data_IF_071811667078
#
_entry.id   IF_071811667078
#
_cell.length_a   1.000
_cell.length_b   1.000
_cell.length_c   1.000
_cell.angle_alpha   90.00
_cell.angle_beta   90.00
_cell.angle_gamma   90.00
#
_symmetry.space_group_name_H-M   'P 1'
#
loop_
_entity.id
_entity.type
_entity.pdbx_description
1 polymer ?
#
# COMPACT_ATOMS: atom_id res chain seq x y z
N UNK A 1 17.40 -18.45 11.59
CA UNK A 1 17.23 -17.34 10.83
C UNK A 1 15.61 -16.98 11.00
N UNK A 2 15.41 -16.04 12.27
CA UNK A 2 14.25 -15.46 11.98
C UNK A 2 13.75 -13.94 11.38
N UNK A 3 12.88 -14.23 10.29
CA UNK A 3 13.39 -13.05 9.03
C UNK A 3 11.59 -12.84 8.98
N UNK A 4 11.16 -11.95 8.75
CA UNK A 4 10.26 -10.79 8.57
C UNK A 4 9.94 -10.39 7.51
N UNK A 5 9.09 -10.58 6.28
CA UNK A 5 9.10 -9.54 5.49
C UNK A 5 7.27 -9.29 4.81
N UNK A 6 6.52 -8.24 5.09
CA UNK A 6 5.48 -8.06 4.43
C UNK A 6 5.61 -7.36 3.33
N UNK A 7 4.37 -7.90 2.24
CA UNK A 7 4.57 -7.20 0.91
C UNK A 7 2.77 -6.43 1.41
N UNK A 8 2.83 -6.05 0.45
CA UNK A 8 0.97 -5.59 -0.60
C UNK A 8 0.25 -7.01 -0.63
N UNK A 9 -0.77 -6.63 -0.16
CA UNK A 9 -1.94 -8.01 -0.17
C UNK A 9 -2.14 -7.97 -1.78
N UNK A 10 -1.02 -9.46 -2.64
CA UNK A 10 -0.97 -9.08 -3.91
C UNK A 10 -2.63 -9.49 -4.21
N UNK A 11 -3.60 -10.20 -3.49
CA UNK A 11 -4.79 -9.72 -4.22
C UNK A 11 -5.59 -8.74 -4.32
N UNK A 12 -5.55 -8.11 -3.26
CA UNK A 12 -6.19 -6.22 -3.58
C UNK A 12 -5.31 -5.79 -4.73
N UNK A 13 -3.69 -5.78 -4.93
CA UNK A 13 -3.08 -5.53 -5.88
C UNK A 13 -4.03 -6.07 -7.41
N UNK A 14 -4.35 -7.28 -7.35
CA UNK A 14 -4.84 -7.62 -8.15
C UNK A 14 -6.03 -7.51 -8.69
N UNK A 15 -6.97 -6.97 -7.78
CA UNK A 15 -8.34 -7.07 -7.79
C UNK A 15 -8.21 -4.94 -8.27
N UNK A 16 -7.97 -4.45 -7.98
CA UNK A 16 -7.01 -2.64 -8.29
C UNK A 16 -6.93 -3.62 -9.69
N UNK A 17 -5.87 -4.01 -10.01
CA UNK A 17 -5.28 -3.82 -11.93
C UNK A 17 -6.60 -4.52 -12.84
N UNK A 18 -7.54 -5.54 -12.15
CA UNK A 18 -8.63 -5.66 -12.80
C UNK A 18 -9.63 -4.52 -13.27
N UNK A 19 -9.47 -3.61 -12.41
CA UNK A 19 -10.46 -2.18 -12.66
C UNK A 19 -9.88 -1.70 -13.48
N UNK A 20 -8.67 -2.03 -14.20
CA UNK A 20 -8.15 -1.44 -15.69
C UNK A 20 -9.03 -2.06 -16.93
N UNK A 21 -9.50 -3.09 -16.86
CA UNK A 21 -10.42 -4.17 -17.89
C UNK A 21 -11.22 -3.50 -17.79
N UNK A 22 -12.32 -2.90 -17.13
CA UNK A 22 -13.36 -1.96 -17.98
C UNK A 22 -13.45 -0.79 -18.44
N UNK A 23 -12.17 -0.08 -18.07
CA UNK A 23 -11.89 1.28 -18.76
C UNK A 23 -11.21 0.79 -19.85
N UNK A 24 -10.20 -0.11 -20.23
CA UNK A 24 -9.92 -0.69 -21.96
C UNK A 24 -11.31 -0.90 -22.19
N UNK A 25 -11.88 -1.87 -22.00
CA UNK A 25 -13.02 -2.43 -22.75
C UNK A 25 -13.93 -1.25 -23.26
N UNK A 26 -14.63 -0.41 -22.15
CA UNK A 26 -15.20 0.86 -22.44
C UNK A 26 -14.40 1.81 -23.31
N UNK A 27 -13.39 1.79 -23.19
CA UNK A 27 -12.42 3.45 -24.09
C UNK A 27 -12.45 2.27 -25.70
N UNK A 28 -12.50 0.84 -25.87
CA UNK A 28 -12.42 0.24 -27.25
C UNK A 28 -13.43 0.55 -27.64
N UNK A 29 -14.82 0.53 -26.91
CA UNK A 29 -15.74 0.23 -27.58
C UNK A 29 -16.31 1.63 -27.96
N UNK A 30 -16.30 2.47 -27.22
CA UNK A 30 -16.27 3.88 -28.23
C UNK A 30 -15.41 4.38 -28.89
N UNK A 31 -14.50 3.79 -29.22
CA UNK A 31 -13.44 4.00 -30.56
C UNK A 31 -13.83 3.60 -31.74
N UNK A 32 -14.64 2.00 -31.45
CA UNK A 32 -15.03 0.90 -32.59
C UNK A 32 -16.23 0.94 -33.21
N UNK A 33 -17.27 0.34 -32.32
CA UNK A 33 -18.44 -0.03 -32.77
C UNK A 33 -19.79 0.61 -31.56
N UNK A 34 -19.34 1.26 -30.78
CA UNK A 34 -20.18 1.47 -29.50
C UNK A 34 -21.22 0.37 -28.93
N UNK A 35 -21.04 -0.80 -29.24
CA UNK A 35 -22.32 -1.56 -29.26
C UNK A 35 -22.68 -1.68 -27.51
N UNK A 36 -21.67 -1.42 -26.44
CA UNK A 36 -21.57 -1.92 -25.25
C UNK A 36 -22.46 -0.21 -25.18
N UNK A 37 -21.90 0.76 -25.52
CA UNK A 37 -22.68 2.16 -24.83
C UNK A 37 -24.30 2.44 -25.73
N UNK A 38 -24.05 1.88 -27.07
CA UNK A 38 -25.62 1.91 -27.58
C UNK A 38 -26.69 0.77 -26.76
N UNK A 39 -26.23 -0.01 -26.36
CA UNK A 39 -27.31 -1.35 -26.26
C UNK A 39 -27.10 -1.22 -24.37
N UNK A 40 -26.16 -0.15 -23.37
CA UNK A 40 -27.10 0.43 -22.47
C UNK A 40 -27.73 1.78 -22.25
N UNK A 41 -27.04 2.97 -23.15
CA UNK A 41 -27.91 3.52 -23.79
C UNK A 41 -29.65 3.48 -24.16
N UNK A 42 -29.91 2.42 -24.78
CA UNK A 42 -31.14 2.00 -25.41
C UNK A 42 -31.70 1.40 -24.25
N UNK A 43 -30.95 0.36 -23.55
CA UNK A 43 -31.75 -0.22 -21.98
C UNK A 43 -31.79 1.15 -20.86
N UNK A 44 -30.95 2.17 -20.89
CA UNK A 44 -31.57 3.47 -20.21
C UNK A 44 -32.91 4.28 -20.42
N UNK A 45 -32.38 4.77 -21.78
CA UNK A 45 -33.19 5.80 -22.23
C UNK A 45 -34.19 5.39 -23.01
N UNK A 46 -34.09 4.05 -23.77
CA UNK A 46 -34.93 3.82 -25.07
C UNK A 46 -33.99 4.44 -26.49
N UNK A 47 -34.91 3.36 -27.16
CA UNK A 47 -33.50 3.29 -28.28
C UNK A 47 -33.55 4.99 -29.02
N UNK A 48 -34.91 5.57 -28.68
CA UNK A 48 -34.69 6.99 -29.87
C UNK A 48 -33.46 8.42 -29.07
N UNK A 49 -33.09 8.49 -27.98
CA UNK A 49 -32.23 9.23 -27.84
C UNK A 49 -30.64 8.65 -27.66
N UNK A 50 -29.78 8.32 -28.72
CA UNK A 50 -28.71 7.97 -28.55
C UNK A 50 -27.57 8.89 -29.45
N UNK A 51 -27.24 10.18 -28.24
CA UNK A 51 -26.36 11.30 -28.77
C UNK A 51 -25.43 11.18 -29.62
N UNK A 52 -25.35 11.56 -30.65
CA UNK A 52 -24.57 12.17 -31.72
C UNK A 52 -23.29 11.80 -30.99
N UNK A 53 -21.91 10.99 -31.92
CA UNK A 53 -20.65 11.17 -31.21
C UNK A 53 -19.44 12.11 -31.52
N UNK A 54 -19.31 13.18 -30.91
CA UNK A 54 -18.28 14.28 -30.83
C UNK A 54 -17.14 13.82 -31.03
N UNK A 55 -16.05 14.58 -31.02
CA UNK A 55 -14.74 14.61 -30.92
C UNK A 55 -14.26 14.88 -29.38
N UNK A 56 -15.09 15.54 -28.67
CA UNK A 56 -14.44 15.48 -26.99
C UNK A 56 -15.33 13.81 -26.50
N UNK A 57 -15.77 12.94 -27.29
CA UNK A 57 -15.63 11.53 -26.80
C UNK A 57 -14.67 10.16 -27.27
N UNK A 58 -14.36 10.92 -28.53
CA UNK A 58 -13.01 10.25 -28.73
C UNK A 58 -11.92 10.61 -27.78
N UNK A 59 -11.78 11.79 -27.54
CA UNK A 59 -10.88 11.84 -26.57
C UNK A 59 -10.90 11.28 -25.64
N UNK A 60 -11.92 11.48 -24.62
CA UNK A 60 -12.70 10.27 -23.40
C UNK A 60 -12.11 8.88 -23.59
N UNK A 61 -13.11 8.52 -24.94
CA UNK A 61 -12.27 7.26 -25.09
C UNK A 61 -10.78 7.02 -25.13
N UNK A 62 -9.94 7.64 -25.88
CA UNK A 62 -8.21 7.45 -25.60
C UNK A 62 -8.02 7.80 -24.16
N UNK A 63 -8.02 8.45 -23.67
CA UNK A 63 -8.13 8.68 -22.35
C UNK A 63 -8.10 7.61 -21.18
N UNK A 64 -9.61 6.87 -21.59
CA UNK A 64 -10.27 5.87 -20.66
C UNK A 64 -9.36 4.13 -21.25
N UNK A 65 -8.91 4.15 -22.45
CA UNK A 65 -8.21 2.99 -22.65
C UNK A 65 -6.48 3.49 -22.16
N UNK A 66 -5.70 4.61 -22.52
CA UNK A 66 -4.47 4.48 -21.55
C UNK A 66 -4.65 4.86 -19.75
N UNK A 67 -5.47 5.09 -19.15
CA UNK A 67 -5.87 5.41 -17.83
C UNK A 67 -5.38 3.66 -17.51
N UNK A 68 -6.77 2.66 -18.32
CA UNK A 68 -6.73 1.74 -18.19
C UNK A 68 -5.55 0.53 -17.78
N UNK A 69 -5.18 0.83 -19.17
CA UNK A 69 -4.05 0.17 -19.38
C UNK A 69 -2.57 0.57 -18.59
N UNK A 70 -2.29 1.97 -17.94
CA UNK A 70 -1.83 1.88 -16.96
C UNK A 70 -2.01 1.09 -15.52
N UNK A 71 -3.29 1.51 -15.20
CA UNK A 71 -3.44 0.89 -14.19
C UNK A 71 -3.01 -0.81 -14.00
N UNK A 72 -3.64 -1.71 -15.73
CA UNK A 72 -3.19 -3.19 -15.53
C UNK A 72 -1.81 -3.12 -15.11
N UNK A 73 -1.11 -2.28 -16.62
CA UNK A 73 0.47 -2.51 -16.19
C UNK A 73 1.49 -2.06 -14.70
N UNK A 74 0.55 -0.99 -14.69
CA UNK A 74 0.98 -0.87 -13.02
C UNK A 74 0.66 -1.97 -11.54
N UNK A 75 -0.27 -2.40 -11.87
CA UNK A 75 -0.58 -3.35 -10.83
C UNK A 75 -0.15 -4.80 -11.09
N UNK A 76 0.13 -5.29 -12.33
CA UNK A 76 0.74 -6.21 -12.61
C UNK A 76 1.91 -6.74 -12.27
N UNK A 77 3.26 -5.18 -12.79
CA UNK A 77 4.43 -4.60 -12.15
C UNK A 77 4.42 -5.09 -10.89
N UNK A 78 3.75 -4.76 -9.65
CA UNK A 78 3.55 -4.50 -8.40
C UNK A 78 3.43 -6.53 -7.78
N UNK A 79 2.51 -6.99 -8.78
CA UNK A 79 1.97 -8.85 -8.59
C UNK A 79 3.58 -9.23 -8.81
N UNK A 80 4.09 -8.70 -9.93
CA UNK A 80 5.62 -9.28 -10.29
C UNK A 80 6.64 -9.73 -9.45
N UNK A 81 6.59 -8.23 -8.69
CA UNK A 81 7.91 -7.71 -8.57
C UNK A 81 7.33 -6.98 -6.86
N UNK A 82 6.82 -7.48 -6.12
CA UNK A 82 5.85 -6.97 -4.70
C UNK A 82 7.04 -6.18 -3.80
N UNK A 83 6.50 -4.87 -3.72
CA UNK A 83 7.39 -4.51 -2.67
C UNK A 83 7.22 -4.73 -1.67
N UNK A 84 8.45 -4.82 -1.02
CA UNK A 84 8.63 -5.06 0.52
C UNK A 84 7.88 -3.92 1.48
N UNK A 85 7.09 -3.77 2.41
CA UNK A 85 6.28 -2.80 2.99
C UNK A 85 7.05 -2.60 4.25
N UNK A 86 7.34 -3.70 4.86
CA UNK A 86 8.39 -4.40 6.54
C UNK A 86 9.54 -5.03 6.26
N UNK A 87 10.29 -5.21 6.23
CA UNK A 87 11.62 -6.06 6.81
C UNK A 87 11.83 -5.77 8.14
N UNK A 88 11.89 -7.46 8.44
CA UNK A 88 12.66 -7.28 10.12
C UNK A 88 13.51 -8.83 9.64
N UNK A 89 15.49 -8.08 10.12
CA UNK A 89 16.17 -9.29 10.52
C UNK A 89 17.02 -8.57 11.28
N UNK A 90 17.73 -9.55 11.51
CA UNK A 90 19.04 -9.29 13.08
C UNK A 90 19.91 -8.59 13.13
N UNK A 91 20.03 -7.24 11.87
CA UNK A 91 20.23 -6.37 11.70
C UNK A 91 19.62 -4.91 11.71
N UNK A 92 18.22 -4.88 12.14
CA UNK A 92 16.92 -4.33 11.97
C UNK A 92 15.63 -4.46 11.49
N UNK A 93 14.96 -3.05 12.26
CA UNK A 93 13.85 -2.84 11.52
C UNK A 93 13.60 -1.59 9.98
N UNK A 94 13.46 -2.51 9.11
CA UNK A 94 13.11 -1.20 7.63
C UNK A 94 11.77 -1.67 7.45
N UNK A 95 11.63 -0.46 7.30
CA UNK A 95 9.80 0.37 7.06
C UNK A 95 9.99 1.52 6.01
N UNK A 96 8.91 1.08 4.91
CA UNK A 96 9.10 1.29 3.62
C UNK A 96 8.12 3.21 3.82
N UNK A 97 8.33 4.19 4.71
CA UNK A 97 8.12 5.21 5.50
C UNK A 97 8.25 6.98 4.40
N UNK A 98 8.82 6.65 3.31
CA UNK A 98 9.12 7.42 2.67
C UNK A 98 8.80 7.69 1.57
N UNK A 99 7.54 7.19 1.06
CA UNK A 99 6.69 7.04 0.03
C UNK A 99 6.86 5.93 -1.40
N UNK A 100 6.15 6.35 -2.28
CA UNK A 100 6.00 5.25 -2.68
C UNK A 100 7.62 4.87 -4.16
N UNK A 101 8.50 6.27 -4.03
CA UNK A 101 9.46 5.89 -5.04
C UNK A 101 11.27 6.05 -3.80
N UNK A 102 11.07 5.80 -2.98
CA UNK A 102 11.78 6.07 -1.91
C UNK A 102 12.30 4.96 -1.14
N UNK A 103 13.46 4.80 -0.57
CA UNK A 103 14.18 3.75 -0.15
C UNK A 103 13.50 3.39 1.28
N UNK A 104 13.46 2.34 1.79
CA UNK A 104 12.96 1.88 3.34
C UNK A 104 13.40 2.41 3.98
N UNK A 105 13.54 3.03 5.06
CA UNK A 105 14.29 3.62 6.36
C UNK A 105 14.56 2.40 7.52
N UNK A 106 15.81 2.04 7.40
CA UNK A 106 16.48 1.22 8.14
C UNK A 106 16.89 1.77 9.84
N UNK A 107 16.27 1.15 10.79
CA UNK A 107 16.33 1.12 11.96
C UNK A 107 16.60 0.23 13.03
N UNK A 108 18.03 0.20 13.71
CA UNK A 108 18.51 -0.36 14.08
C UNK A 108 17.36 -0.92 15.91
N UNK A 109 17.47 -2.05 16.28
CA UNK A 109 16.48 -2.87 17.21
C UNK A 109 16.94 -2.09 18.92
N UNK A 110 18.04 -1.02 19.05
CA UNK A 110 17.97 -0.84 20.32
C UNK A 110 17.10 0.82 20.08
N UNK A 111 16.87 1.73 18.96
CA UNK A 111 15.99 2.74 18.85
C UNK A 111 14.53 2.06 18.88
N UNK A 112 14.41 0.87 18.58
CA UNK A 112 12.87 0.18 18.41
C UNK A 112 12.31 -0.01 20.07
N UNK A 113 11.00 0.67 20.30
CA UNK A 113 10.92 0.93 21.88
C UNK A 113 9.21 0.18 21.72
N UNK A 114 8.39 -0.37 22.39
CA UNK A 114 6.96 -1.26 21.87
C UNK A 114 6.64 -1.32 21.02
N UNK A 115 6.07 -2.51 20.33
CA UNK A 115 5.54 -2.54 19.05
C UNK A 115 4.25 -3.57 19.49
N UNK A 116 3.17 -2.78 19.46
CA UNK A 116 2.10 -3.31 19.24
C UNK A 116 0.74 -3.43 18.00
N UNK A 117 -0.26 -4.38 18.14
CA UNK A 117 -1.41 -3.96 17.47
C UNK A 117 -2.42 -3.65 17.87
N UNK A 118 -3.28 -2.54 16.98
CA UNK A 118 -4.14 -2.10 17.73
C UNK A 118 -5.15 -1.94 16.53
N UNK A 119 -6.69 -1.22 16.69
CA UNK A 119 -7.47 -1.15 15.82
C UNK A 119 -7.74 0.60 16.34
N UNK A 120 -7.49 1.31 15.02
CA UNK A 120 -7.32 2.98 15.50
C UNK A 120 -8.49 3.54 14.63
N UNK A 121 -9.35 4.57 15.20
CA UNK A 121 -10.64 5.17 14.69
C UNK A 121 -10.04 5.93 13.58
N UNK A 122 -9.93 6.23 12.44
CA UNK A 122 -9.15 7.01 11.38
C UNK A 122 -10.19 7.47 10.14
N UNK A 123 -11.01 9.02 11.16
CA UNK A 123 -11.90 9.53 10.42
C UNK A 123 -13.61 8.98 10.40
N UNK A 124 -13.65 8.07 11.61
CA UNK A 124 -14.80 6.99 11.91
C UNK A 124 -14.77 5.88 11.40
N UNK A 125 -14.15 5.39 10.68
CA UNK A 125 -13.45 4.14 10.59
C UNK A 125 -12.46 3.43 11.43
N UNK A 126 -12.60 2.10 11.90
CA UNK A 126 -11.70 1.61 12.56
C UNK A 126 -10.68 1.01 11.76
N UNK A 127 -9.34 1.22 11.47
CA UNK A 127 -8.34 0.31 10.48
C UNK A 127 -7.14 -0.25 11.41
N UNK A 128 -6.99 -1.79 11.02
CA UNK A 128 -5.89 -2.24 11.58
C UNK A 128 -4.89 -1.39 11.35
N UNK A 129 -4.04 -0.92 12.13
CA UNK A 129 -2.60 -0.21 12.39
C UNK A 129 -1.58 -0.92 13.42
N UNK A 130 -0.10 -0.99 12.73
CA UNK A 130 1.36 -1.21 13.79
C UNK A 130 1.39 0.25 14.35
N UNK A 131 1.57 0.14 15.92
CA UNK A 131 1.85 0.87 16.50
C UNK A 131 3.60 0.72 17.14
N UNK A 132 4.45 1.43 16.58
CA UNK A 132 5.59 1.10 17.22
C UNK A 132 6.03 2.55 17.64
N UNK A 133 6.54 2.47 19.15
CA UNK A 133 7.92 3.56 19.80
C UNK A 133 9.01 3.34 18.95
N UNK A 134 9.88 4.50 19.03
CA UNK A 134 11.20 4.63 18.95
C UNK A 134 11.69 5.89 19.55
N UNK A 135 12.57 5.75 20.49
CA UNK A 135 13.91 6.35 21.38
C UNK A 135 14.31 7.80 20.52
N UNK A 136 14.94 6.98 19.12
CA UNK A 136 15.33 8.35 18.40
C UNK A 136 14.35 8.93 17.32
N UNK A 137 13.32 9.41 17.57
CA UNK A 137 12.38 9.91 16.11
C UNK A 137 12.86 10.60 15.03
N UNK A 138 14.43 11.18 14.91
CA UNK A 138 14.54 12.42 14.42
C UNK A 138 15.36 12.07 13.35
N UNK A 139 15.71 10.68 12.71
CA UNK A 139 15.93 9.90 12.00
C UNK A 139 14.64 9.42 10.92
N UNK A 140 13.28 9.82 11.25
CA UNK A 140 12.28 9.33 10.46
C UNK A 140 12.05 10.23 10.07
N UNK A 141 11.28 10.19 8.82
CA UNK A 141 10.62 11.38 8.17
C UNK A 141 9.70 12.06 8.98
N UNK A 142 9.32 13.59 9.17
CA UNK A 142 8.76 14.51 9.89
C UNK A 142 7.15 13.65 9.13
N UNK A 143 6.83 13.57 7.98
CA UNK A 143 5.52 13.70 6.73
C UNK A 143 5.67 12.26 6.86
N UNK A 144 5.12 11.07 7.43
CA UNK A 144 5.87 9.00 6.78
C UNK A 144 4.45 9.37 5.98
N UNK A 145 4.86 8.34 4.99
CA UNK A 145 3.77 7.63 3.66
C UNK A 145 3.16 6.38 4.66
N UNK A 146 2.02 6.51 4.29
CA UNK A 146 1.13 5.23 4.68
C UNK A 146 1.03 5.08 6.62
N UNK A 147 1.71 6.22 6.89
CA UNK A 147 1.91 6.30 8.26
C UNK A 147 1.54 7.72 9.27
N UNK A 148 1.74 7.76 10.46
CA UNK A 148 1.53 9.06 11.24
C UNK A 148 2.11 9.34 12.70
N UNK A 149 2.65 10.23 13.11
CA UNK A 149 2.96 10.22 14.22
C UNK A 149 1.28 10.58 15.28
N UNK A 150 1.07 9.40 16.15
CA UNK A 150 0.15 10.20 17.28
C UNK A 150 0.83 10.49 18.57
N UNK A 151 2.28 10.45 18.69
CA UNK A 151 3.01 11.49 19.53
C UNK A 151 4.50 11.57 19.40
N UNK A 152 5.52 11.90 20.74
CA UNK A 152 6.87 12.36 19.73
C UNK A 152 7.85 11.50 19.46
N UNK A 153 7.21 10.51 19.85
CA UNK A 153 8.19 8.76 19.72
C UNK A 153 7.46 7.72 19.06
N UNK A 154 5.66 8.42 18.69
CA UNK A 154 5.39 7.28 18.77
C UNK A 154 4.47 7.18 17.20
N UNK A 155 5.05 6.60 16.38
CA UNK A 155 4.47 6.04 14.91
C UNK A 155 3.30 5.12 14.89
N UNK A 156 2.13 5.53 14.29
CA UNK A 156 0.78 4.35 13.77
C UNK A 156 1.07 4.12 12.35
N UNK A 157 1.12 3.34 11.95
CA UNK A 157 1.62 2.54 10.66
C UNK A 157 0.22 1.59 10.21
N UNK A 158 -0.61 2.32 9.43
CA UNK A 158 -1.62 1.83 8.48
C UNK A 158 -1.37 0.09 7.97
N UNK A 159 -2.17 -0.81 8.31
CA UNK A 159 -1.97 -2.35 7.94
C UNK A 159 -2.69 -2.54 6.77
N UNK A 160 -3.67 -2.05 6.36
CA UNK A 160 -4.96 -2.45 5.64
C UNK A 160 -4.38 -3.09 4.49
N UNK A 161 -3.61 -2.37 3.61
CA UNK A 161 -3.02 -2.96 2.68
C UNK A 161 -1.89 -3.97 2.33
N UNK A 162 -1.85 -5.01 3.90
CA UNK A 162 -0.42 -5.99 3.83
C UNK A 162 -0.99 -7.48 3.80
N UNK A 163 -0.28 -8.22 3.74
CA UNK A 163 -0.56 -9.79 3.09
C UNK A 163 -0.73 -10.15 4.77
N UNK A 164 -0.60 -9.94 5.27
CA UNK A 164 -0.09 -10.25 7.08
C UNK A 164 -1.24 -9.32 7.88
N UNK A 165 -1.62 -9.56 9.00
CA UNK A 165 -1.81 -8.68 9.70
C UNK A 165 -1.16 -7.97 10.91
N UNK A 166 -1.59 -7.04 10.99
CA UNK A 166 -0.82 -6.16 12.25
C UNK A 166 -0.60 -6.39 13.08
N UNK A 167 -1.72 -7.88 13.56
CA UNK A 167 -1.54 -8.77 14.97
C UNK A 167 -0.07 -9.64 14.62
N UNK A 168 0.05 -10.20 13.42
CA UNK A 168 1.29 -11.36 13.20
C UNK A 168 2.50 -10.64 13.03
N UNK A 169 2.43 -9.46 12.64
CA UNK A 169 3.18 -8.56 12.19
C UNK A 169 4.37 -8.08 13.46
N UNK A 170 3.19 -7.50 14.57
CA UNK A 170 3.83 -7.10 15.64
C UNK A 170 4.06 -8.63 16.50
N UNK A 171 3.35 -9.56 16.83
CA UNK A 171 3.53 -10.90 17.64
C UNK A 171 5.30 -11.24 16.84
N UNK A 172 5.41 -11.02 15.30
CA UNK A 172 6.74 -11.75 14.62
C UNK A 172 8.22 -10.67 14.80
N UNK A 173 7.95 -9.30 15.04
CA UNK A 173 8.50 -8.25 15.29
C UNK A 173 9.16 -8.49 16.65
N UNK A 174 8.44 -8.92 17.79
CA UNK A 174 8.31 -8.80 19.08
C UNK A 174 9.50 -9.80 19.49
N UNK A 175 9.19 -11.34 18.69
CA UNK A 175 9.88 -12.35 19.02
C UNK A 175 11.10 -12.33 18.17
N UNK A 176 11.46 -11.37 16.88
CA UNK A 176 12.15 -11.48 16.47
C UNK A 176 13.76 -10.22 17.51
N UNK A 177 13.14 -9.29 17.93
CA UNK A 177 13.52 -8.61 18.71
C UNK A 177 14.23 -9.41 20.02
N UNK A 178 13.16 -10.04 20.99
CA UNK A 178 13.32 -10.68 21.65
C UNK A 178 14.53 -11.54 21.64
N UNK A 179 14.97 -12.04 20.63
CA UNK A 179 16.27 -13.34 19.95
C UNK A 179 17.42 -12.49 19.61
N UNK A 180 17.35 -11.50 19.25
CA UNK A 180 18.52 -10.43 19.24
C UNK A 180 19.00 -10.05 20.51
N UNK A 181 20.06 -11.08 20.99
CA UNK A 181 21.41 -10.65 22.23
C UNK A 181 21.44 -8.77 22.36
N UNK A 182 20.66 -8.62 23.25
CA UNK A 182 20.92 -7.46 23.95
C UNK A 182 23.19 -7.13 23.57
N UNK A 183 23.42 -6.50 22.87
CA UNK A 183 24.80 -6.29 22.83
C UNK A 183 25.58 -5.86 24.19
N UNK A 184 26.13 -7.00 24.70
CA UNK A 184 26.52 -6.83 25.92
C UNK A 184 27.14 -5.26 26.90
N UNK A 185 26.29 -5.24 28.07
CA UNK A 185 26.83 -4.63 29.28
C UNK A 185 28.44 -4.25 28.99
N UNK A 186 28.58 -2.97 28.69
CA UNK A 186 30.12 -2.15 28.44
C UNK A 186 30.51 -2.54 29.29
N UNK A 187 31.27 -3.52 29.32
CA UNK A 187 33.07 -3.74 30.56
C UNK A 187 33.53 -2.54 31.05
N UNK A 188 33.68 -1.84 32.34
CA UNK A 188 33.65 -0.93 32.36
C UNK A 188 34.99 -0.48 32.69
N UNK A 189 36.12 -1.17 31.94
CA UNK A 189 37.21 -0.85 32.20
C UNK A 189 38.49 -1.05 30.37
N UNK A 190 38.08 -0.77 29.58
CA UNK A 190 38.76 -0.51 28.61
C UNK A 190 38.76 0.75 27.80
#
# INVERSE_FOLDING_TARGET
MNRLEVERSALRVWLLSLLGVPFILLGLDLLTEQRFINAFGALVYGAEQIPAFEPRDKIFAIVSVLAGLVLVIWGLRDLVLPRKLVVADGAGLRIALAGPLRRAVSIPWDEVGDIRAEMADEGGEMLPVLVVEFSDPDRLPTDPWAARWVGPTTLMIESAGWSLSAESVAATLNKIRESIPAESEAMPWE
#
